data_IF_852269516376
#
_entry.id   IF_852269516376
#
_cell.length_a   1.000
_cell.length_b   1.000
_cell.length_c   1.000
_cell.angle_alpha   90.00
_cell.angle_beta   90.00
_cell.angle_gamma   90.00
#
_symmetry.space_group_name_H-M   'P 1'
#
loop_
_entity.id
_entity.type
_entity.pdbx_description
1 polymer ?
#
# COMPACT_ATOMS: atom_id res chain seq x y z
N UNK A 1 10.57 24.69 8.19
CA UNK A 1 10.06 23.48 7.07
C UNK A 1 9.48 24.38 5.71
N UNK A 2 10.62 24.16 5.19
CA UNK A 2 9.70 24.89 3.68
C UNK A 2 8.81 23.93 3.01
N UNK A 3 7.42 24.56 3.10
CA UNK A 3 6.30 23.22 1.96
C UNK A 3 7.09 23.49 0.59
N UNK A 4 6.82 22.02 0.20
CA UNK A 4 7.37 22.32 -1.51
C UNK A 4 5.78 23.11 -1.95
N UNK A 5 6.21 23.41 -3.19
CA UNK A 5 5.08 24.42 -4.02
C UNK A 5 4.39 23.43 -4.51
N UNK A 6 2.73 23.45 -4.89
CA UNK A 6 2.16 22.34 -5.90
C UNK A 6 2.49 22.31 -6.96
N UNK A 7 2.88 23.02 -7.49
CA UNK A 7 3.82 22.81 -8.98
C UNK A 7 5.18 21.78 -8.79
N UNK A 8 5.18 22.04 -8.03
CA UNK A 8 6.77 21.20 -7.84
C UNK A 8 6.37 19.91 -7.56
N UNK A 9 5.07 19.84 -6.82
CA UNK A 9 4.73 18.26 -6.37
C UNK A 9 4.16 17.63 -7.30
N UNK A 10 3.84 18.64 -8.12
CA UNK A 10 2.93 18.13 -9.79
C UNK A 10 3.97 17.12 -10.80
N UNK A 11 4.94 17.90 -10.31
CA UNK A 11 5.93 17.92 -11.54
C UNK A 11 6.86 16.08 -10.72
N UNK A 12 6.65 15.81 -9.74
CA UNK A 12 6.89 14.62 -8.97
C UNK A 12 5.98 13.16 -8.96
N UNK A 13 4.54 13.91 -9.85
CA UNK A 13 3.83 12.88 -9.83
C UNK A 13 3.73 11.54 -11.27
N UNK A 14 3.64 10.49 -10.54
CA UNK A 14 3.47 9.55 -11.90
C UNK A 14 1.56 9.43 -11.79
N UNK A 15 1.47 8.91 -12.74
CA UNK A 15 0.20 8.15 -13.25
C UNK A 15 0.16 7.16 -12.76
N UNK A 16 -0.82 6.35 -11.77
CA UNK A 16 -1.16 4.98 -11.63
C UNK A 16 -0.75 4.07 -12.80
N UNK A 17 -0.25 3.13 -12.34
CA UNK A 17 -0.19 1.85 -13.85
C UNK A 17 -0.87 0.25 -13.18
N UNK A 18 -1.28 0.22 -14.03
CA UNK A 18 -1.85 -1.46 -13.98
C UNK A 18 -1.05 -2.54 -14.33
N UNK A 19 -0.34 -3.40 -13.71
CA UNK A 19 1.11 -4.18 -14.31
C UNK A 19 -0.03 -5.63 -14.03
N UNK A 20 0.41 -6.56 -14.88
CA UNK A 20 0.01 -8.23 -14.99
C UNK A 20 1.43 -8.90 -14.56
N UNK A 21 1.77 -8.79 -13.29
CA UNK A 21 3.17 -9.11 -12.66
C UNK A 21 3.47 -10.52 -12.23
N UNK A 22 2.55 -11.01 -11.79
CA UNK A 22 2.31 -12.09 -10.43
C UNK A 22 1.79 -13.34 -11.62
N UNK A 23 2.64 -14.16 -11.36
CA UNK A 23 1.65 -16.19 -12.04
C UNK A 23 0.81 -15.98 -10.88
N UNK A 24 -0.81 -16.89 -12.01
CA UNK A 24 -1.09 -17.50 -10.39
C UNK A 24 -0.68 -18.17 -9.37
N UNK A 25 0.26 -18.60 -9.65
CA UNK A 25 0.61 -19.29 -8.59
C UNK A 25 1.56 -18.77 -7.53
N UNK A 26 2.33 -17.20 -8.01
CA UNK A 26 2.73 -16.66 -7.14
C UNK A 26 1.93 -16.17 -6.52
N UNK A 27 0.65 -15.30 -6.61
CA UNK A 27 -0.40 -14.82 -6.08
C UNK A 27 -1.30 -16.03 -5.11
N UNK A 28 -1.06 -16.93 -5.32
CA UNK A 28 -1.31 -18.23 -4.42
C UNK A 28 -0.43 -18.40 -3.07
N UNK A 29 0.79 -18.49 -3.54
CA UNK A 29 1.66 -18.32 -2.27
C UNK A 29 1.88 -17.09 -1.37
N UNK A 30 1.58 -15.78 -2.15
CA UNK A 30 1.15 -14.58 -1.48
C UNK A 30 -0.42 -14.76 -0.45
N UNK A 31 -1.45 -15.37 -0.96
CA UNK A 31 -2.66 -15.50 -0.08
C UNK A 31 -2.41 -16.69 0.46
N UNK A 32 -1.38 -17.75 0.27
CA UNK A 32 -1.31 -18.92 1.85
C UNK A 32 -0.10 -17.97 2.79
N UNK A 33 0.63 -17.48 2.63
CA UNK A 33 1.20 -16.83 3.18
C UNK A 33 0.22 -15.89 4.33
N UNK A 34 -0.71 -14.85 3.61
CA UNK A 34 -1.58 -14.16 4.39
C UNK A 34 -2.55 -15.05 5.18
N UNK A 35 -3.17 -16.62 4.79
CA UNK A 35 -3.67 -16.99 5.64
C UNK A 35 -2.96 -17.62 6.80
N UNK A 36 -1.81 -17.89 6.61
CA UNK A 36 -0.88 -18.62 8.26
C UNK A 36 -0.43 -17.32 9.42
N UNK A 37 -0.28 -15.88 9.02
CA UNK A 37 -0.44 -14.49 9.78
C UNK A 37 -1.05 -14.30 10.47
N UNK A 38 -1.00 -14.19 11.70
CA UNK A 38 -1.94 -13.45 12.77
C UNK A 38 -2.69 -12.21 12.51
N UNK A 39 -4.02 -12.11 13.18
CA UNK A 39 -4.43 -10.51 12.86
C UNK A 39 -3.58 -10.04 13.69
N UNK A 40 -3.38 -8.67 13.35
CA UNK A 40 -2.63 -7.60 14.00
C UNK A 40 -3.31 -6.27 14.05
N UNK A 41 -4.89 -5.83 13.24
CA UNK A 41 -5.63 -5.29 13.67
C UNK A 41 -7.35 -5.86 13.21
N UNK A 42 -8.06 -5.58 14.19
CA UNK A 42 -9.33 -5.87 13.55
C UNK A 42 -10.20 -4.51 14.00
N UNK A 43 -10.41 -4.20 13.12
CA UNK A 43 -11.45 -2.88 13.16
C UNK A 43 -13.07 -3.27 12.70
N UNK A 44 -13.72 -3.51 14.07
CA UNK A 44 -15.36 -3.80 13.89
C UNK A 44 -15.85 -2.67 13.23
N UNK A 45 -15.48 -1.32 13.90
CA UNK A 45 -16.27 -0.51 12.81
C UNK A 45 -16.01 -0.10 11.27
N UNK A 46 -15.14 -0.27 11.69
CA UNK A 46 -15.10 -0.05 9.61
C UNK A 46 -14.99 -1.44 9.11
N UNK A 47 -14.99 -2.54 9.64
CA UNK A 47 -15.00 -3.79 9.51
C UNK A 47 -13.69 -4.40 8.58
N UNK A 48 -12.27 -3.74 8.70
CA UNK A 48 -11.16 -4.30 8.50
C UNK A 48 -10.40 -5.08 9.18
N UNK A 49 -9.60 -5.90 8.74
CA UNK A 49 -8.96 -6.78 9.17
C UNK A 49 -7.29 -6.53 8.64
N UNK A 50 -6.39 -6.27 9.41
CA UNK A 50 -4.96 -6.03 8.47
C UNK A 50 -4.01 -7.47 9.38
N UNK A 51 -2.96 -7.50 8.49
CA UNK A 51 -1.73 -8.18 8.71
C UNK A 51 -0.57 -8.15 8.29
N UNK A 52 0.16 -8.38 8.94
CA UNK A 52 1.82 -7.78 8.85
C UNK A 52 2.19 -8.42 8.02
N UNK A 53 2.78 -8.42 6.70
CA UNK A 53 4.04 -8.77 6.49
C UNK A 53 5.30 -8.76 6.90
N UNK A 54 5.83 -9.64 7.74
CA UNK A 54 7.48 -9.46 8.85
C UNK A 54 8.32 -9.77 7.61
N UNK A 55 9.57 -8.93 7.89
CA UNK A 55 10.66 -9.37 6.76
C UNK A 55 11.31 -10.78 7.43
N UNK A 56 11.87 -11.59 6.62
CA UNK A 56 12.38 -12.87 7.03
C UNK A 56 11.30 -13.99 7.40
N UNK A 57 9.82 -13.78 7.52
CA UNK A 57 8.88 -14.93 7.60
C UNK A 57 9.06 -15.64 6.91
N UNK A 58 9.45 -15.93 5.34
CA UNK A 58 9.38 -16.44 4.58
C UNK A 58 10.05 -16.15 3.17
N UNK A 59 11.33 -16.11 3.30
CA UNK A 59 12.54 -15.58 2.93
C UNK A 59 12.56 -15.53 1.37
N UNK A 60 12.12 -16.72 0.75
CA UNK A 60 11.64 -17.33 -0.62
C UNK A 60 10.70 -16.57 -0.88
N UNK A 61 9.75 -16.23 -0.32
CA UNK A 61 8.72 -15.30 -1.10
C UNK A 61 9.14 -13.89 -1.08
N UNK A 62 9.58 -13.15 0.70
CA UNK A 62 10.30 -11.98 0.22
C UNK A 62 11.13 -11.76 -1.01
N UNK A 63 11.85 -12.66 -1.14
CA UNK A 63 12.89 -12.69 -2.41
C UNK A 63 12.11 -12.71 -3.46
N UNK A 64 10.99 -13.30 -4.20
CA UNK A 64 10.63 -13.19 -5.52
C UNK A 64 9.86 -12.13 -5.39
N UNK A 65 8.99 -11.66 -4.39
CA UNK A 65 8.16 -10.25 -4.24
C UNK A 65 9.14 -9.01 -4.74
N UNK A 66 10.14 -9.09 -3.66
CA UNK A 66 11.38 -8.11 -4.14
C UNK A 66 11.74 -7.90 -5.29
N UNK A 67 12.05 -8.90 -6.43
CA UNK A 67 12.57 -9.53 -7.46
C UNK A 67 11.69 -8.90 -8.43
N UNK A 68 10.22 -9.22 -8.52
CA UNK A 68 9.47 -8.58 -9.60
C UNK A 68 9.24 -7.41 -9.22
N UNK A 69 8.93 -6.67 -8.16
CA UNK A 69 8.97 -5.24 -8.08
C UNK A 69 10.03 -4.25 -8.56
N UNK A 70 11.30 -4.70 -8.72
CA UNK A 70 12.38 -4.09 -9.11
C UNK A 70 12.56 -4.22 -10.73
N UNK A 71 12.03 -5.18 -11.17
CA UNK A 71 11.98 -5.61 -12.81
C UNK A 71 10.81 -4.56 -13.36
N UNK A 72 9.83 -3.81 -12.19
CA UNK A 72 9.18 -2.91 -13.51
C UNK A 72 9.06 -1.70 -12.53
N UNK A 73 9.71 -1.73 -11.29
CA UNK A 73 10.37 -0.19 -10.70
C UNK A 73 11.42 0.21 -10.36
N UNK A 74 12.90 -0.73 -11.27
CA UNK A 74 14.04 -0.53 -10.92
C UNK A 74 14.31 -0.42 -9.61
N UNK A 75 15.74 -0.03 -9.18
CA UNK A 75 16.15 -0.04 -8.03
C UNK A 75 15.36 0.69 -7.01
N UNK A 76 15.23 0.54 -5.74
CA UNK A 76 14.10 1.12 -4.97
C UNK A 76 15.00 0.88 -3.46
N UNK A 77 14.34 1.99 -2.54
CA UNK A 77 14.49 1.39 -0.94
C UNK A 77 13.35 1.12 -0.32
N UNK A 78 13.00 0.15 0.17
CA UNK A 78 11.94 -0.10 1.05
C UNK A 78 12.18 1.19 2.01
N UNK A 79 10.53 1.67 2.40
CA UNK A 79 10.13 2.25 3.64
C UNK A 79 10.23 1.66 4.88
N UNK A 80 10.95 1.93 6.07
CA UNK A 80 10.97 1.40 7.35
C UNK A 80 10.01 1.16 7.99
N UNK A 81 9.26 0.45 8.09
CA UNK A 81 8.08 0.15 8.36
C UNK A 81 8.46 -0.83 10.07
N UNK A 82 7.79 -0.39 10.56
CA UNK A 82 7.94 -0.82 12.03
C UNK A 82 6.42 -1.33 13.28
N UNK A 83 6.12 -2.32 13.28
CA UNK A 83 5.16 -2.98 14.24
C UNK A 83 5.66 -2.30 15.60
N UNK A 84 4.27 -2.36 16.26
CA UNK A 84 4.50 -1.78 17.86
C UNK A 84 5.62 -2.31 19.02
N UNK A 85 5.78 -3.68 17.98
CA UNK A 85 7.05 -3.90 18.76
C UNK A 85 8.47 -3.72 18.11
N UNK A 86 8.36 -2.99 17.22
CA UNK A 86 9.65 -2.68 16.84
C UNK A 86 10.52 -3.40 15.31
N UNK A 87 9.64 -4.92 15.20
CA UNK A 87 9.38 -5.84 13.91
C UNK A 87 9.94 -5.18 12.50
N UNK A 88 10.60 -5.23 12.25
CA UNK A 88 10.40 -4.66 10.41
C UNK A 88 9.13 -5.37 9.56
N UNK A 89 8.16 -4.71 8.69
CA UNK A 89 7.16 -5.56 7.57
C UNK A 89 7.63 -4.66 6.38
N UNK A 90 7.35 -5.30 5.81
CA UNK A 90 7.18 -4.48 4.03
C UNK A 90 6.54 -4.80 3.35
N UNK A 91 5.36 -5.51 4.21
CA UNK A 91 3.79 -5.73 3.47
C UNK A 91 2.56 -5.67 4.64
N UNK A 92 1.55 -4.91 3.93
CA UNK A 92 0.44 -4.78 5.26
C UNK A 92 -0.50 -5.15 4.44
N UNK A 93 -1.39 -6.74 4.50
CA UNK A 93 -1.95 -7.33 4.30
C UNK A 93 -3.19 -6.42 4.61
N UNK A 94 -4.66 -6.40 3.74
CA UNK A 94 -5.38 -5.97 4.25
C UNK A 94 -7.02 -6.22 3.89
N UNK A 95 -7.86 -6.78 4.53
CA UNK A 95 -9.19 -7.06 3.94
C UNK A 95 -10.10 -6.16 4.75
N UNK A 96 -11.01 -5.69 3.99
CA UNK A 96 -12.40 -4.85 4.17
C UNK A 96 -13.39 -5.26 3.17
N UNK A 97 -14.41 -5.93 4.10
CA UNK A 97 -15.93 -6.10 3.97
C UNK A 97 -16.70 -5.23 3.63
N UNK A 98 -16.62 -4.09 3.66
CA UNK A 98 -17.31 -2.89 3.44
C UNK A 98 -16.35 -1.42 2.22
N UNK A 99 -16.96 -0.87 1.92
CA UNK A 99 -16.64 -0.03 0.96
C UNK A 99 -15.77 0.84 2.30
N UNK A 100 -14.18 1.55 1.99
CA UNK A 100 -13.59 2.48 2.50
C UNK A 100 -13.95 3.55 2.30
N UNK A 101 -13.91 4.98 3.30
CA UNK A 101 -14.44 6.27 3.28
C UNK A 101 -13.52 6.53 2.22
N UNK A 102 -13.38 7.59 1.46
CA UNK A 102 -12.86 8.79 0.42
C UNK A 102 -11.37 9.36 1.60
N UNK A 103 -10.09 8.08 1.11
CA UNK A 103 -8.77 9.35 1.68
C UNK A 103 -7.93 8.51 0.25
N UNK A 104 -6.93 9.53 1.25
CA UNK A 104 -5.01 9.34 0.57
C UNK A 104 -4.35 7.93 1.68
N UNK A 105 -4.32 7.38 0.84
CA UNK A 105 -2.93 6.72 1.85
C UNK A 105 -1.52 6.89 2.27
N UNK A 106 -1.23 7.65 2.02
CA UNK A 106 0.04 8.94 2.22
C UNK A 106 -0.32 10.07 2.45
N UNK A 107 0.25 10.50 3.41
CA UNK A 107 0.39 12.51 3.80
C UNK A 107 1.36 12.69 2.94
N UNK A 108 1.62 14.07 2.20
CA UNK A 108 2.48 14.74 1.74
C UNK A 108 3.87 14.77 2.96
N UNK A 109 4.90 14.44 2.60
CA UNK A 109 6.32 14.37 3.05
C UNK A 109 6.96 15.30 2.34
N UNK A 110 7.72 16.18 2.67
CA UNK A 110 8.69 17.18 2.78
C UNK A 110 10.23 16.13 2.55
N UNK A 111 10.29 15.17 1.33
CA UNK A 111 11.14 14.80 1.70
C UNK A 111 11.33 14.99 -0.06
N UNK A 112 12.39 15.09 -0.61
CA UNK A 112 13.15 14.76 -2.08
C UNK A 112 13.67 13.69 -2.61
N UNK A 113 11.69 12.82 -1.95
CA UNK A 113 12.01 11.60 -2.48
C UNK A 113 10.81 11.44 -3.02
N UNK A 114 10.46 9.99 -4.39
CA UNK A 114 9.94 9.83 -5.05
C UNK A 114 8.74 8.75 -4.36
N UNK A 115 7.97 8.79 -3.24
CA UNK A 115 7.40 7.48 -3.11
C UNK A 115 6.59 6.87 -3.63
N UNK A 116 6.50 5.36 -3.65
CA UNK A 116 5.35 4.57 -4.83
C UNK A 116 4.98 3.64 -3.64
N UNK A 117 4.05 3.51 -3.91
CA UNK A 117 3.15 2.29 -3.15
C UNK A 117 2.37 1.86 -4.36
N UNK A 118 2.35 0.48 -3.76
CA UNK A 118 1.82 -0.90 -4.52
C UNK A 118 0.93 -1.48 -4.30
N UNK A 119 -0.05 -1.73 -4.70
CA UNK A 119 -1.31 -2.37 -4.21
C UNK A 119 -1.42 -3.57 -5.19
N UNK A 120 -1.43 -5.02 -4.48
CA UNK A 120 -1.37 -6.29 -5.07
C UNK A 120 -2.91 -7.12 -5.01
N UNK A 121 -3.87 -6.86 -5.63
CA UNK A 121 -4.79 -7.36 -5.21
C UNK A 121 -4.98 -9.12 -5.40
N UNK A 122 -5.19 -9.48 -4.13
CA UNK A 122 -5.25 -11.17 -4.00
C UNK A 122 -6.46 -11.52 -4.06
N UNK A 123 -7.77 -10.89 -4.04
CA UNK A 123 -9.21 -11.46 -3.78
C UNK A 123 -9.35 -10.36 -5.72
N UNK A 124 -10.30 -12.01 -6.08
CA UNK A 124 -11.07 -11.49 -7.06
C UNK A 124 -12.12 -10.63 -7.28
N UNK A 125 -12.89 -10.35 -6.04
CA UNK A 125 -13.45 -9.09 -6.13
C UNK A 125 -13.47 -8.20 -5.41
N UNK A 126 -13.63 -6.82 -5.71
CA UNK A 126 -13.57 -5.77 -5.01
C UNK A 126 -13.00 -4.85 -6.01
N UNK A 127 -13.17 -3.52 -5.93
CA UNK A 127 -12.79 -2.18 -6.81
C UNK A 127 -11.84 -1.47 -5.84
N UNK A 128 -10.84 -1.02 -6.72
CA UNK A 128 -10.39 0.07 -6.53
C UNK A 128 -10.30 1.22 -7.57
N UNK A 129 -11.23 2.63 -6.76
CA UNK A 129 -11.45 3.72 -7.87
C UNK A 129 -10.42 4.73 -6.83
N UNK A 130 -9.58 5.25 -8.53
CA UNK A 130 -8.48 6.50 -8.22
C UNK A 130 -9.16 7.62 -9.15
N UNK A 131 -9.67 8.66 -7.92
CA UNK A 131 -10.23 9.85 -8.81
C UNK A 131 -9.23 10.58 -9.47
N UNK A 132 -9.86 11.11 -10.69
CA UNK A 132 -9.10 12.07 -11.05
C UNK A 132 -8.65 13.14 -10.95
N UNK A 133 -9.50 14.17 -9.21
CA UNK A 133 -9.08 15.27 -8.74
C UNK A 133 -8.12 14.71 -7.65
N UNK A 134 -7.27 15.60 -7.71
CA UNK A 134 -5.87 15.18 -6.37
C UNK A 134 -6.15 16.10 -5.89
N UNK A 135 -5.69 15.23 -4.19
CA UNK A 135 -5.70 16.05 -2.55
C UNK A 135 -4.05 16.39 -2.25
N UNK A 136 -4.33 17.84 -2.28
CA UNK A 136 -2.90 17.89 -1.78
C UNK A 136 -2.76 18.41 -0.46
N UNK A 137 -3.72 18.67 -0.24
CA UNK A 137 -3.96 18.53 1.66
C UNK A 137 -3.09 17.39 2.98
N UNK A 138 -2.76 18.04 4.12
CA UNK A 138 -2.26 17.51 4.85
C UNK A 138 -3.40 15.85 5.51
N UNK A 139 -4.30 16.17 5.43
CA UNK A 139 -5.27 15.30 5.68
C UNK A 139 -5.28 13.84 4.35
N UNK A 140 -5.48 12.55 5.52
CA UNK A 140 -5.18 11.02 4.43
C UNK A 140 -6.68 10.95 4.67
N UNK A 141 -7.75 11.61 5.67
CA UNK A 141 -9.29 11.14 5.75
C UNK A 141 -9.59 12.42 4.68
N UNK A 142 -11.33 11.99 3.98
CA UNK A 142 -12.33 13.26 3.63
C UNK A 142 -13.81 12.86 4.39
N UNK A 143 -14.50 13.71 4.75
CA UNK A 143 -15.95 13.95 4.56
C UNK A 143 -16.64 14.09 3.57
N UNK A 144 -17.09 13.38 3.36
CA UNK A 144 -18.03 14.01 2.03
C UNK A 144 -19.02 14.48 2.41
N UNK A 145 -19.52 15.50 2.23
CA UNK A 145 -20.96 16.29 3.12
C UNK A 145 -21.91 16.15 2.07
N UNK A 146 -22.65 15.09 2.70
CA UNK A 146 -24.11 14.59 1.55
C UNK A 146 -24.85 15.81 1.70
N UNK A 147 -25.01 16.96 1.26
CA UNK A 147 -25.82 17.80 0.52
C UNK A 147 -26.94 17.10 -0.41
#
# INVERSE_FOLDING_TARGET
MKHKNIDEIKKLESLPKIINLFSDQEIKNISELYNSLPVTVHNQKQNIIKKRWLQNCNKSLDAMYISKLKEVLGEFKMDNLKSEKGEDFFGLFHESFSPLKLHVDSGFEEKDIIFKQVVTPLSPIGETIIFKNKWYGRSTSFTIDED
#
